data_IF_238645744743
#
_entry.id   IF_238645744743
#
_cell.length_a   1.000
_cell.length_b   1.000
_cell.length_c   1.000
_cell.angle_alpha   90.00
_cell.angle_beta   90.00
_cell.angle_gamma   90.00
#
_symmetry.space_group_name_H-M   'P 1'
#
loop_
_entity.id
_entity.type
_entity.pdbx_description
1 polymer ?
#
# COMPACT_ATOMS: atom_id res chain seq x y z
N UNK A 1 -8.83 -8.32 16.10
CA UNK A 1 -9.71 -7.16 15.73
C UNK A 1 -11.05 -6.84 16.12
N UNK A 2 -12.09 -7.68 15.88
CA UNK A 2 -13.38 -7.57 16.32
C UNK A 2 -13.56 -7.30 18.02
N UNK A 3 -12.92 -7.72 18.94
CA UNK A 3 -13.42 -7.29 20.30
C UNK A 3 -12.79 -6.04 20.62
N UNK A 4 -11.72 -5.54 19.78
CA UNK A 4 -10.83 -3.86 20.21
C UNK A 4 -11.13 -2.96 19.67
N UNK A 5 -12.12 -3.16 18.26
CA UNK A 5 -13.45 -2.60 17.09
C UNK A 5 -14.59 -2.25 18.34
N UNK A 6 -14.95 -3.13 18.86
CA UNK A 6 -15.90 -2.91 19.90
C UNK A 6 -15.59 -1.92 21.23
N UNK A 7 -14.43 -2.03 21.58
CA UNK A 7 -14.02 -1.24 22.62
C UNK A 7 -13.40 0.64 22.14
N UNK A 8 -13.04 0.34 20.69
CA UNK A 8 -13.37 1.94 20.07
C UNK A 8 -14.60 2.87 19.89
N UNK A 9 -15.70 2.05 19.90
CA UNK A 9 -16.63 2.42 19.69
C UNK A 9 -16.89 4.04 19.73
N UNK A 10 -16.96 4.23 21.49
CA UNK A 10 -17.20 4.93 22.49
C UNK A 10 -16.04 5.87 22.37
N UNK A 11 -14.59 5.83 21.34
CA UNK A 11 -13.59 6.35 21.55
C UNK A 11 -13.61 7.84 20.96
N UNK A 12 -13.39 8.64 21.57
CA UNK A 12 -13.53 10.09 21.15
C UNK A 12 -12.49 10.24 19.87
N UNK A 13 -11.40 10.02 19.84
CA UNK A 13 -10.36 9.95 18.78
C UNK A 13 -10.73 9.48 17.33
N UNK A 14 -11.37 8.63 17.40
CA UNK A 14 -11.58 6.55 16.46
C UNK A 14 -13.15 7.97 15.99
N UNK A 15 -14.05 8.20 16.96
CA UNK A 15 -15.31 8.89 16.18
C UNK A 15 -15.17 10.00 15.50
N UNK A 16 -13.85 10.86 15.96
CA UNK A 16 -13.39 11.93 15.03
C UNK A 16 -12.84 11.63 14.03
N UNK A 17 -11.81 10.94 14.07
CA UNK A 17 -11.26 10.35 12.87
C UNK A 17 -12.49 9.95 11.78
N UNK A 18 -13.53 9.35 12.19
CA UNK A 18 -14.93 8.63 11.41
C UNK A 18 -15.63 9.82 10.76
N UNK A 19 -15.53 11.23 11.32
CA UNK A 19 -15.99 12.64 10.83
C UNK A 19 -15.35 13.47 10.08
N UNK A 20 -13.78 12.59 9.82
CA UNK A 20 -13.42 13.57 9.14
C UNK A 20 -12.31 14.82 9.97
N UNK A 21 -12.56 14.52 11.10
CA UNK A 21 -12.02 15.86 11.78
C UNK A 21 -10.41 15.30 12.31
N UNK A 22 -9.77 16.77 12.61
CA UNK A 22 -8.45 16.71 12.87
C UNK A 22 -8.34 16.03 14.19
N UNK A 23 -7.09 15.16 14.37
CA UNK A 23 -7.20 14.36 15.66
C UNK A 23 -5.33 14.79 15.53
N UNK A 24 -5.04 14.36 17.16
CA UNK A 24 -3.76 14.70 17.81
C UNK A 24 -3.75 12.88 18.19
N UNK A 25 -2.34 12.20 17.99
CA UNK A 25 -2.02 11.06 18.08
C UNK A 25 -0.50 10.68 18.96
N UNK A 26 -0.91 10.09 20.43
CA UNK A 26 0.85 10.67 21.04
C UNK A 26 1.71 9.65 20.66
N UNK A 27 1.13 8.30 20.23
CA UNK A 27 1.72 7.14 19.85
C UNK A 27 1.24 6.49 18.34
N UNK A 28 2.90 6.36 17.76
CA UNK A 28 2.79 5.03 16.58
C UNK A 28 1.89 4.25 16.85
N UNK A 29 1.58 3.60 17.52
CA UNK A 29 0.45 2.26 17.97
C UNK A 29 -0.73 2.60 17.97
N UNK A 30 -0.87 3.34 18.89
CA UNK A 30 -1.82 4.11 18.92
C UNK A 30 -2.45 4.73 17.33
N UNK A 31 -1.67 5.41 16.27
CA UNK A 31 -2.34 5.61 14.85
C UNK A 31 -2.52 4.26 14.35
N UNK A 32 -1.37 3.50 13.97
CA UNK A 32 -2.22 2.18 13.69
C UNK A 32 -3.11 1.48 14.10
N UNK A 33 -3.52 1.84 15.37
CA UNK A 33 -4.90 0.92 15.93
C UNK A 33 -5.97 1.60 15.12
N UNK A 34 -5.40 3.18 15.05
CA UNK A 34 -6.72 4.28 14.92
C UNK A 34 -7.16 4.15 13.24
N UNK A 35 -6.05 3.79 12.42
CA UNK A 35 -6.11 3.90 11.12
C UNK A 35 -6.89 2.07 10.72
N UNK A 36 -6.06 1.14 11.55
CA UNK A 36 -6.57 -0.02 11.01
C UNK A 36 -8.02 -0.37 11.35
N UNK A 37 -8.54 0.11 12.63
CA UNK A 37 -9.99 0.28 13.17
C UNK A 37 -11.05 0.74 12.31
N UNK A 38 -9.98 2.24 11.61
CA UNK A 38 -10.96 3.17 10.60
C UNK A 38 -11.11 2.31 9.25
N UNK A 39 -10.33 1.66 8.91
CA UNK A 39 -10.22 0.54 7.51
C UNK A 39 -11.58 -0.58 7.95
N UNK A 40 -11.08 -1.15 8.70
CA UNK A 40 -12.04 -2.34 8.96
C UNK A 40 -13.67 -1.86 9.14
N UNK A 41 -13.96 -0.72 9.58
CA UNK A 41 -15.13 -0.61 9.64
C UNK A 41 -15.90 0.34 8.16
N UNK A 42 -14.88 1.38 7.61
CA UNK A 42 -15.21 2.15 6.57
C UNK A 42 -15.76 1.17 5.24
N UNK A 43 -14.36 -0.15 4.81
CA UNK A 43 -14.91 -0.84 3.99
C UNK A 43 -14.65 -0.05 2.87
N UNK A 44 -13.65 0.70 2.52
CA UNK A 44 -13.00 1.81 1.46
C UNK A 44 -11.89 1.71 1.47
N UNK A 45 -11.26 2.09 0.01
CA UNK A 45 -10.09 2.36 -0.39
C UNK A 45 -9.32 3.78 0.84
N UNK A 46 -8.11 3.22 1.64
CA UNK A 46 -8.11 4.15 2.31
C UNK A 46 -6.17 4.92 1.79
N UNK A 47 -5.45 6.05 1.30
CA UNK A 47 -4.53 6.09 1.36
C UNK A 47 -3.91 7.20 2.41
N UNK A 48 -2.81 6.88 3.24
CA UNK A 48 -1.92 7.04 4.38
C UNK A 48 -0.59 7.94 3.84
N UNK A 49 -0.63 8.59 3.92
CA UNK A 49 0.36 9.65 3.35
C UNK A 49 1.66 10.12 4.84
N UNK A 50 2.71 9.89 5.13
CA UNK A 50 3.59 10.09 5.77
C UNK A 50 4.50 11.14 5.35
N UNK A 51 5.14 11.75 6.35
CA UNK A 51 6.56 13.02 5.95
C UNK A 51 7.29 12.19 5.44
N UNK A 52 7.77 10.47 5.73
CA UNK A 52 9.02 10.28 5.01
C UNK A 52 8.70 9.15 5.28
N UNK A 53 9.97 8.14 4.34
CA UNK A 53 9.93 7.25 4.13
C UNK A 53 9.78 6.19 5.40
N UNK A 54 10.84 6.81 6.66
CA UNK A 54 11.00 5.77 8.12
C UNK A 54 9.62 5.57 8.60
N UNK A 55 9.03 6.86 8.40
CA UNK A 55 7.67 6.69 9.57
C UNK A 55 6.36 6.01 8.45
N UNK A 56 6.17 6.14 7.44
CA UNK A 56 5.64 5.12 6.69
C UNK A 56 5.64 3.68 6.58
N UNK A 57 7.30 3.54 6.28
CA UNK A 57 7.28 2.03 7.03
C UNK A 57 7.08 1.93 8.43
N UNK A 58 7.24 2.13 9.20
CA UNK A 58 7.06 1.85 10.25
C UNK A 58 5.55 1.96 11.22
N UNK A 59 4.99 2.36 10.10
CA UNK A 59 3.31 2.44 10.28
C UNK A 59 2.67 1.50 9.49
N UNK A 60 3.54 1.50 8.06
CA UNK A 60 3.15 -0.37 7.68
C UNK A 60 3.63 -1.50 8.18
N UNK A 61 4.43 -1.59 9.03
CA UNK A 61 4.91 -2.93 9.66
C UNK A 61 3.84 -3.01 10.47
N UNK A 62 3.17 -1.93 11.69
CA UNK A 62 2.15 -1.85 12.62
C UNK A 62 1.22 -2.29 12.33
N UNK A 63 0.38 -2.12 11.33
CA UNK A 63 -0.69 -2.15 10.83
C UNK A 63 -0.87 -3.31 10.15
N UNK A 64 0.23 -4.06 8.90
CA UNK A 64 0.39 -5.24 8.46
C UNK A 64 -0.05 -6.42 9.77
N UNK A 65 0.51 -6.19 10.73
CA UNK A 65 -0.07 -7.19 12.15
C UNK A 65 -1.31 -7.18 12.19
N UNK A 66 -1.95 -5.93 12.18
CA UNK A 66 -3.32 -6.09 12.61
C UNK A 66 -4.50 -6.45 10.72
N UNK A 67 -4.18 -5.83 9.90
CA UNK A 67 -4.78 -6.13 8.69
C UNK A 67 -3.68 -6.79 7.68
N UNK A 68 -4.26 -8.14 6.79
CA UNK A 68 -3.28 -8.39 5.74
C UNK A 68 -3.75 -7.07 4.60
N UNK A 69 -4.64 -6.55 4.62
CA UNK A 69 -4.81 -5.60 3.21
C UNK A 69 -4.03 -4.39 3.51
N UNK A 70 -2.91 -4.67 4.16
CA UNK A 70 -2.55 -3.26 4.37
C UNK A 70 -1.45 -3.47 3.21
N UNK A 71 -0.86 -2.45 2.19
CA UNK A 71 -0.02 -2.18 1.31
C UNK A 71 0.88 -1.52 1.45
N UNK A 72 2.27 -1.23 1.24
CA UNK A 72 3.24 -0.44 1.38
C UNK A 72 3.61 -0.23 -0.45
N UNK A 73 3.65 1.27 -0.27
CA UNK A 73 4.04 1.73 -1.79
C UNK A 73 5.23 2.59 -1.89
N UNK A 74 6.83 1.89 -1.84
CA UNK A 74 8.12 2.57 -1.86
C UNK A 74 8.10 3.65 -2.81
N UNK A 75 9.26 4.87 -2.21
CA UNK A 75 10.14 5.48 -3.36
C UNK A 75 10.23 4.55 -4.03
N UNK A 76 10.32 5.29 -5.80
CA UNK A 76 11.18 4.93 -6.87
C UNK A 76 12.84 5.71 -6.66
N UNK A 77 13.70 5.22 -6.34
CA UNK A 77 15.27 5.47 -6.56
C UNK A 77 15.82 5.90 -7.24
N UNK A 78 15.05 5.53 -8.59
CA UNK A 78 15.62 5.82 -9.94
C UNK A 78 16.02 7.51 -10.14
N UNK A 79 15.42 7.80 -9.15
CA UNK A 79 16.23 9.69 -8.91
C UNK A 79 17.45 9.55 -8.38
N UNK A 80 18.46 8.68 -7.90
CA UNK A 80 19.54 9.42 -7.63
C UNK A 80 20.44 9.29 -8.19
N UNK A 81 21.16 9.90 -9.19
CA UNK A 81 21.78 10.43 -10.47
C UNK A 81 23.23 9.47 -9.73
N UNK A 82 23.16 9.36 -8.47
CA UNK A 82 24.59 8.35 -7.87
C UNK A 82 24.53 6.72 -8.14
N UNK A 83 23.11 6.45 -8.33
CA UNK A 83 22.95 5.11 -7.82
C UNK A 83 23.34 4.12 -9.11
N UNK A 84 23.64 3.95 -9.41
CA UNK A 84 23.99 2.87 -10.75
C UNK A 84 23.06 1.60 -11.16
N UNK A 85 22.35 1.56 -9.50
CA UNK A 85 21.67 0.63 -9.73
C UNK A 85 20.35 0.52 -8.94
N UNK A 86 18.86 1.20 -9.38
CA UNK A 86 17.74 1.11 -8.19
C UNK A 86 17.65 -0.26 -8.06
N UNK A 87 17.21 -0.37 -6.28
CA UNK A 87 17.04 -1.73 -5.88
C UNK A 87 16.41 -2.56 -6.70
N UNK A 88 16.35 -3.41 -7.19
CA UNK A 88 15.40 -4.46 -7.71
C UNK A 88 14.11 -4.82 -6.65
N UNK A 89 14.59 -4.82 -5.98
CA UNK A 89 13.80 -5.28 -4.55
C UNK A 89 12.45 -4.12 -4.34
N UNK A 90 13.13 -2.69 -4.24
CA UNK A 90 11.83 -1.52 -4.08
C UNK A 90 11.33 -1.51 -5.19
N UNK A 91 11.80 -1.99 -6.89
CA UNK A 91 10.67 -1.98 -7.48
C UNK A 91 9.99 -3.14 -8.06
N UNK A 92 10.45 -4.38 -7.21
CA UNK A 92 9.42 -5.56 -7.74
C UNK A 92 8.25 -4.99 -6.40
N UNK A 93 8.64 -4.41 -5.03
CA UNK A 93 7.95 -4.26 -4.09
C UNK A 93 6.63 -3.20 -4.32
N UNK A 94 7.23 -2.29 -5.59
CA UNK A 94 6.20 -1.24 -5.81
C UNK A 94 5.38 -1.91 -7.37
N UNK A 95 5.97 -2.58 -7.63
CA UNK A 95 5.08 -3.55 -8.81
C UNK A 95 3.81 -4.04 -8.41
N UNK A 96 4.58 -5.00 -7.27
CA UNK A 96 3.90 -6.02 -6.02
C UNK A 96 2.82 -5.07 -5.55
N UNK A 97 2.90 -3.91 -5.23
CA UNK A 97 1.77 -3.53 -4.93
C UNK A 97 0.67 -2.61 -5.97
N UNK A 98 1.18 -2.13 -6.69
CA UNK A 98 0.44 -1.96 -7.59
C UNK A 98 -0.41 -3.03 -8.55
N UNK A 99 -0.17 -4.04 -8.68
CA UNK A 99 -0.49 -5.34 -9.02
C UNK A 99 -1.60 -5.39 -8.03
N UNK A 100 -2.05 -5.86 -6.52
CA UNK A 100 -2.21 -5.62 -5.41
C UNK A 100 -3.79 -4.47 -5.45
N UNK A 101 -3.30 -3.50 -5.86
CA UNK A 101 -4.52 -2.46 -6.00
C UNK A 101 -5.36 -2.39 -7.68
N UNK A 102 -4.77 -3.36 -8.18
CA UNK A 102 -5.75 -3.68 -9.90
C UNK A 102 -6.63 -4.90 -8.86
N UNK A 103 -6.92 -5.60 -7.60
CA UNK A 103 -7.76 -6.54 -7.51
C UNK A 103 -9.00 -6.22 -6.97
N UNK A 104 -9.81 -6.76 -6.64
CA UNK A 104 -11.28 -6.45 -6.18
C UNK A 104 -10.70 -6.56 -4.96
N UNK A 105 -11.51 -5.34 -3.68
CA UNK A 105 -11.42 -5.53 -2.53
C UNK A 105 -11.39 -3.85 -2.05
N UNK A 106 -11.01 -3.71 -0.78
CA UNK A 106 -10.87 -2.80 -0.29
C UNK A 106 -9.32 -2.09 0.10
N UNK A 107 -8.66 -1.77 -0.12
CA UNK A 107 -7.11 -1.58 0.00
C UNK A 107 -6.88 -0.19 0.82
N UNK A 108 -5.74 -1.00 1.88
CA UNK A 108 -5.14 0.42 3.18
C UNK A 108 -3.73 0.48 2.43
N UNK A 109 -3.78 1.78 1.73
CA UNK A 109 -2.30 2.08 0.68
C UNK A 109 -1.37 3.37 2.29
N UNK A 110 -0.49 2.49 2.25
CA UNK A 110 0.50 3.28 3.00
C UNK A 110 1.57 4.05 2.61
N UNK A 111 2.29 4.93 2.26
CA UNK A 111 3.09 5.46 1.82
C UNK A 111 3.79 7.06 1.96
N UNK A 112 4.37 7.38 1.05
CA UNK A 112 5.01 9.38 1.93
C UNK A 112 5.01 9.98 1.06
N UNK A 113 5.51 11.31 0.74
CA UNK A 113 5.01 12.47 0.04
C UNK A 113 5.72 12.36 -1.54
N UNK A 114 7.20 12.15 -1.65
CA UNK A 114 7.88 11.68 -2.59
C UNK A 114 7.32 10.20 -3.22
N UNK A 115 6.86 9.39 -2.95
CA UNK A 115 6.01 8.34 -3.43
C UNK A 115 5.09 8.11 -3.98
N UNK A 116 4.17 8.98 -3.65
CA UNK A 116 3.04 9.27 -4.29
C UNK A 116 2.80 10.18 -5.14
N UNK A 117 3.72 11.03 -5.17
CA UNK A 117 3.96 12.53 -6.65
C UNK A 117 4.88 11.94 -7.58
N UNK A 118 4.68 10.38 -8.07
CA UNK A 118 5.67 9.95 -8.97
C UNK A 118 4.22 9.64 -9.82
N UNK A 119 4.72 9.54 -11.03
CA UNK A 119 3.88 8.81 -12.40
C UNK A 119 3.61 7.59 -12.24
N UNK A 120 2.11 6.87 -12.31
CA UNK A 120 1.93 5.60 -12.15
C UNK A 120 1.28 5.18 -13.28
N UNK A 121 1.08 4.45 -14.04
CA UNK A 121 0.11 4.13 -15.29
C UNK A 121 -1.71 3.94 -14.68
N UNK A 122 -2.41 4.05 -15.73
CA UNK A 122 -3.31 4.09 -15.41
C UNK A 122 -3.75 2.34 -15.10
N UNK A 123 -4.59 1.87 -14.67
CA UNK A 123 -4.84 0.59 -14.24
C UNK A 123 -5.23 -0.26 -15.47
N UNK A 124 -5.45 -0.05 -16.40
CA UNK A 124 -5.47 -0.31 -17.67
C UNK A 124 -4.29 -1.02 -18.38
N UNK A 125 -3.53 0.28 -18.74
CA UNK A 125 -2.15 0.08 -18.84
C UNK A 125 -1.04 -0.64 -18.40
N UNK A 126 -1.08 -1.12 -17.02
CA UNK A 126 -0.51 -1.45 -16.19
C UNK A 126 -1.03 -3.01 -16.23
N UNK A 127 -2.40 -3.02 -16.51
CA UNK A 127 -3.31 -4.86 -16.32
C UNK A 127 -2.71 -5.52 -17.86
N UNK A 128 -2.50 -4.46 -18.98
CA UNK A 128 -1.88 -5.02 -20.52
C UNK A 128 -0.66 -5.30 -20.55
N UNK A 129 0.17 -4.91 -19.44
CA UNK A 129 1.71 -5.04 -19.02
C UNK A 129 2.20 -6.05 -18.39
N UNK A 130 0.62 -6.69 -17.77
CA UNK A 130 1.12 -7.94 -16.84
C UNK A 130 0.87 -8.93 -17.32
N UNK A 131 1.82 -10.11 -17.05
CA UNK A 131 1.65 -11.50 -17.64
C UNK A 131 1.20 -12.20 -16.19
N UNK A 132 0.19 -13.23 -16.18
CA UNK A 132 0.41 -14.01 -15.11
C UNK A 132 0.64 -15.39 -15.73
N UNK A 133 1.72 -16.26 -15.10
CA UNK A 133 1.91 -17.49 -15.28
C UNK A 133 1.66 -18.38 -14.60
N UNK A 134 1.54 -19.79 -14.45
CA UNK A 134 0.58 -20.74 -13.63
C UNK A 134 1.60 -21.66 -14.23
N UNK A 135 1.64 -22.75 -13.10
CA UNK A 135 2.23 -24.25 -13.14
C UNK A 135 1.37 -25.13 -13.63
N UNK A 136 1.73 -25.47 -15.41
CA UNK A 136 1.46 -26.36 -16.26
C UNK A 136 0.25 -25.59 -17.11
N UNK A 137 0.62 -23.80 -17.61
CA UNK A 137 0.29 -23.59 -18.38
C UNK A 137 1.24 -23.29 -19.98
N UNK A 138 1.05 -24.10 -20.50
CA UNK A 138 1.72 -23.65 -21.57
C UNK A 138 1.84 -22.51 -22.64
N UNK A 139 3.34 -22.08 -22.35
CA UNK A 139 3.75 -20.52 -23.31
C UNK A 139 4.54 -21.19 -24.22
N UNK A 140 4.38 -20.39 -25.07
CA UNK A 140 5.09 -20.16 -26.99
C UNK A 140 6.38 -18.95 -26.20
N UNK A 141 7.81 -19.49 -25.91
CA UNK A 141 8.77 -18.80 -25.47
C UNK A 141 8.87 -17.61 -26.69
N UNK A 142 8.62 -17.72 -27.55
CA UNK A 142 8.53 -16.66 -28.52
C UNK A 142 7.46 -15.65 -28.00
N UNK A 143 6.38 -16.01 -27.61
CA UNK A 143 5.55 -14.62 -27.41
C UNK A 143 5.70 -14.45 -26.20
N UNK A 144 6.76 -15.12 -25.05
CA UNK A 144 6.91 -14.81 -24.39
C UNK A 144 8.34 -13.56 -23.78
N UNK A 145 9.18 -14.27 -25.20
CA UNK A 145 10.37 -12.89 -25.03
C UNK A 145 9.54 -11.77 -25.58
N UNK A 146 8.73 -11.95 -26.45
CA UNK A 146 8.46 -11.00 -27.33
C UNK A 146 7.65 -9.72 -26.19
N UNK A 147 7.15 -10.16 -25.27
CA UNK A 147 6.09 -9.66 -24.16
C UNK A 147 7.30 -9.04 -22.97
N UNK A 148 8.67 -9.61 -22.84
CA UNK A 148 9.40 -8.94 -22.02
C UNK A 148 10.13 -7.99 -22.52
N UNK A 149 10.39 -7.65 -23.88
CA UNK A 149 11.32 -7.12 -24.56
C UNK A 149 10.46 -5.97 -25.18
#
# INVERSE_FOLDING_TARGET
>A
MKKILHLLKDNKAFNALLNKQNIVVNSSNSEALLIASAFLTLKKDMLIVKSNQYEANLLYKQVSQMIDEALYFPVDESYRIESLAASGELLGQRLGTMYQLTRPGSHLLISHGHSVMRYVPTVDVFKKNCMTLKVGDHIDVYDLQRFLV
#
